data_IF_916285159865
#
_entry.id   IF_916285159865
#
_cell.length_a   1.000
_cell.length_b   1.000
_cell.length_c   1.000
_cell.angle_alpha   90.00
_cell.angle_beta   90.00
_cell.angle_gamma   90.00
#
_symmetry.space_group_name_H-M   'P 1'
#
loop_
_entity.id
_entity.type
_entity.pdbx_description
1 polymer ?
#
# COMPACT_ATOMS: atom_id res chain seq x y z
N UNK A 1 -36.02 48.51 30.77
CA UNK A 1 -35.39 47.58 30.69
C UNK A 1 -35.31 46.44 29.48
N UNK A 2 -34.46 46.37 28.54
CA UNK A 2 -34.97 45.68 27.39
C UNK A 2 -34.25 44.83 27.91
N UNK A 3 -34.97 43.54 27.52
CA UNK A 3 -34.85 42.12 28.08
C UNK A 3 -34.49 41.51 26.50
N UNK A 4 -33.05 41.45 26.13
CA UNK A 4 -32.26 41.00 25.30
C UNK A 4 -32.67 39.22 24.50
N UNK A 5 -33.03 39.17 23.47
CA UNK A 5 -33.16 37.91 22.57
C UNK A 5 -32.19 37.19 22.28
N UNK A 6 -32.68 36.27 23.00
CA UNK A 6 -31.76 34.55 22.73
C UNK A 6 -31.99 34.09 21.49
N UNK A 7 -31.24 34.28 20.22
CA UNK A 7 -31.51 33.57 19.79
C UNK A 7 -30.51 32.30 19.29
N UNK A 8 -30.84 31.30 19.50
CA UNK A 8 -30.71 29.66 19.37
C UNK A 8 -29.84 29.39 17.94
N UNK A 9 -28.93 29.58 17.82
CA UNK A 9 -27.36 28.97 17.14
C UNK A 9 -27.47 27.80 16.74
N UNK A 10 -28.46 26.93 16.64
CA UNK A 10 -28.03 25.19 16.06
C UNK A 10 -26.90 25.23 14.97
N UNK A 11 -26.16 25.19 16.03
CA UNK A 11 -25.07 24.82 15.22
C UNK A 11 -24.68 23.29 14.17
N UNK A 12 -25.16 23.27 12.76
CA UNK A 12 -24.72 22.41 12.18
C UNK A 12 -23.22 21.89 12.30
N UNK A 13 -23.58 20.47 12.59
CA UNK A 13 -21.97 19.68 13.22
C UNK A 13 -21.78 19.11 11.49
N UNK A 14 -21.30 20.31 10.81
CA UNK A 14 -20.57 19.73 9.83
C UNK A 14 -19.68 18.82 9.70
N UNK A 15 -20.17 17.46 10.05
CA UNK A 15 -18.94 16.23 9.95
C UNK A 15 -17.41 16.68 9.35
N UNK A 16 -16.57 16.73 9.85
CA UNK A 16 -15.58 16.93 9.22
C UNK A 16 -14.73 16.04 8.04
N UNK A 17 -15.30 16.33 6.81
CA UNK A 17 -14.76 15.75 5.68
C UNK A 17 -13.32 16.02 5.56
N UNK A 18 -12.47 14.94 6.32
CA UNK A 18 -10.78 14.60 6.40
C UNK A 18 -10.64 13.75 4.95
N UNK A 19 -10.65 14.52 4.12
CA UNK A 19 -10.32 14.48 3.07
C UNK A 19 -9.06 15.65 2.44
N UNK A 20 -7.94 14.08 2.23
CA UNK A 20 -7.03 14.78 1.16
C UNK A 20 -7.69 14.66 -0.12
N UNK A 21 -7.90 15.88 -0.70
CA UNK A 21 -8.74 15.73 -2.04
C UNK A 21 -7.17 15.27 -2.78
N UNK A 22 -8.13 14.38 -4.22
CA UNK A 22 -7.44 13.79 -4.99
C UNK A 22 -6.67 14.92 -5.72
N UNK A 23 -5.21 14.63 -5.81
CA UNK A 23 -4.06 15.89 -6.31
C UNK A 23 -4.31 15.76 -7.81
N UNK A 24 -4.18 16.37 -8.69
CA UNK A 24 -4.06 16.46 -10.21
C UNK A 24 -3.86 15.06 -10.93
N UNK A 25 -2.73 15.34 -10.49
CA UNK A 25 -1.75 13.99 -11.58
C UNK A 25 -2.33 12.06 -11.10
N UNK A 26 -2.76 12.00 -9.48
CA UNK A 26 -2.86 11.13 -8.73
C UNK A 26 -4.59 10.67 -9.87
N UNK A 27 -5.58 12.16 -9.73
CA UNK A 27 -6.70 12.18 -10.57
C UNK A 27 -6.56 11.46 -11.70
N UNK A 28 -5.48 12.21 -12.39
CA UNK A 28 -5.48 12.21 -14.00
C UNK A 28 -4.56 10.38 -14.10
N UNK A 29 -4.45 10.04 -13.21
CA UNK A 29 -4.07 8.39 -13.79
C UNK A 29 -5.50 7.88 -12.62
N UNK A 30 -6.22 8.14 -12.20
CA UNK A 30 -7.22 7.45 -11.89
C UNK A 30 -8.38 7.42 -13.30
N UNK A 31 -8.44 8.83 -13.61
CA UNK A 31 -9.59 8.81 -14.87
C UNK A 31 -9.23 7.88 -16.06
N UNK A 32 -7.39 8.32 -16.25
CA UNK A 32 -6.50 6.79 -17.26
C UNK A 32 -6.60 5.69 -17.10
N UNK A 33 -6.86 5.17 -15.84
CA UNK A 33 -6.83 3.82 -15.71
C UNK A 33 -8.25 3.05 -15.97
N UNK A 34 -9.36 3.94 -15.55
CA UNK A 34 -10.76 3.87 -15.75
C UNK A 34 -11.31 4.02 -17.80
N UNK A 35 -10.51 5.18 -18.27
CA UNK A 35 -10.72 5.09 -19.56
C UNK A 35 -9.94 4.19 -20.68
N UNK A 36 -9.22 3.28 -20.03
CA UNK A 36 -8.24 2.51 -20.75
C UNK A 36 -8.69 0.97 -20.65
N UNK A 37 -10.10 0.94 -19.85
CA UNK A 37 -10.87 0.23 -20.00
C UNK A 37 -10.48 -0.94 -19.51
N UNK A 38 -8.66 -1.58 -20.13
CA UNK A 38 -8.53 -2.97 -19.16
C UNK A 38 -6.60 -2.62 -18.91
N UNK A 39 -5.92 -3.45 -18.43
CA UNK A 39 -4.38 -3.68 -17.92
C UNK A 39 -4.39 -4.36 -19.40
N UNK A 40 -3.42 -3.85 -20.26
CA UNK A 40 -2.82 -3.99 -21.48
C UNK A 40 -1.63 -5.00 -21.56
N UNK A 41 -0.67 -4.86 -20.21
CA UNK A 41 0.73 -5.44 -19.65
C UNK A 41 -0.33 -5.94 -18.04
N UNK A 42 -0.66 -7.00 -17.82
CA UNK A 42 -0.90 -7.33 -16.50
C UNK A 42 0.22 -7.81 -16.15
N UNK A 43 1.05 -7.46 -14.63
CA UNK A 43 1.88 -8.72 -14.36
C UNK A 43 1.07 -9.96 -13.95
N UNK A 44 -0.31 -9.81 -13.49
CA UNK A 44 -1.04 -11.07 -13.00
C UNK A 44 -2.32 -10.75 -13.51
N UNK A 45 -3.05 -11.89 -13.45
CA UNK A 45 -4.85 -11.79 -13.93
C UNK A 45 -5.20 -13.04 -13.50
N UNK A 46 -6.42 -12.94 -13.29
CA UNK A 46 -7.37 -14.60 -12.63
C UNK A 46 -7.66 -14.25 -10.91
N UNK A 47 -7.56 -12.87 -10.40
CA UNK A 47 -8.14 -12.00 -9.85
C UNK A 47 -9.96 -12.28 -9.74
N UNK A 48 -10.19 -12.33 -8.16
CA UNK A 48 -11.63 -12.05 -7.80
C UNK A 48 -11.38 -10.52 -6.81
N UNK A 49 -12.56 -9.77 -7.17
CA UNK A 49 -12.90 -8.56 -6.33
C UNK A 49 -13.64 -8.87 -5.06
N UNK A 50 -15.38 -9.41 -5.49
CA UNK A 50 -16.50 -10.02 -4.80
C UNK A 50 -16.54 -11.21 -4.45
N UNK A 51 -16.76 -12.20 -4.00
CA UNK A 51 -16.87 -13.46 -3.25
C UNK A 51 -18.09 -13.66 -4.24
N UNK A 52 -17.72 -15.02 -4.83
CA UNK A 52 -18.73 -15.53 -6.01
C UNK A 52 -19.08 -14.66 -7.40
N UNK A 53 -18.30 -13.79 -7.52
CA UNK A 53 -18.02 -12.83 -8.75
C UNK A 53 -17.10 -13.70 -9.82
N UNK A 54 -17.10 -12.81 -10.65
CA UNK A 54 -16.04 -13.49 -12.06
C UNK A 54 -15.14 -13.17 -11.98
N UNK A 55 -13.79 -14.28 -12.19
CA UNK A 55 -12.60 -13.84 -12.52
C UNK A 55 -12.46 -12.63 -13.44
N UNK A 56 -12.17 -11.50 -12.64
CA UNK A 56 -11.20 -10.87 -14.13
C UNK A 56 -10.19 -9.54 -14.02
N UNK A 57 -10.48 -9.63 -12.63
CA UNK A 57 -8.91 -8.35 -12.04
C UNK A 57 -7.79 -8.85 -12.40
N UNK A 58 -6.96 -7.88 -12.29
CA UNK A 58 -5.67 -7.60 -12.75
C UNK A 58 -4.67 -6.85 -11.65
N UNK A 59 -3.38 -7.62 -11.26
CA UNK A 59 -2.28 -6.59 -11.06
C UNK A 59 -1.49 -6.07 -12.38
N UNK A 60 -1.93 -4.85 -12.82
CA UNK A 60 -1.11 -4.36 -13.28
C UNK A 60 -0.27 -3.18 -13.18
N UNK A 61 0.77 -3.53 -13.82
CA UNK A 61 2.07 -2.08 -13.88
C UNK A 61 1.70 -1.52 -14.62
N UNK A 62 2.66 0.08 -14.68
CA UNK A 62 2.70 1.16 -15.11
C UNK A 62 4.02 1.10 -16.13
N UNK A 63 4.71 0.53 -16.73
CA UNK A 63 5.92 -0.23 -16.85
C UNK A 63 6.15 0.68 -18.08
N UNK A 64 6.64 2.18 -18.27
CA UNK A 64 6.81 2.86 -18.83
C UNK A 64 6.74 4.25 -18.59
N UNK A 65 5.77 4.85 -17.80
CA UNK A 65 5.68 5.91 -17.22
C UNK A 65 6.08 6.66 -15.79
N UNK A 66 5.72 5.57 -15.05
CA UNK A 66 5.38 5.74 -13.46
C UNK A 66 5.69 4.76 -12.55
N UNK A 67 6.20 3.80 -12.77
CA UNK A 67 6.47 2.64 -12.03
C UNK A 67 6.23 2.60 -10.65
N UNK A 68 4.89 2.13 -11.25
CA UNK A 68 3.07 1.85 -9.62
C UNK A 68 3.04 0.04 -10.43
N UNK A 69 2.74 -0.44 -9.03
CA UNK A 69 1.53 -1.69 -9.12
C UNK A 69 0.05 -0.82 -8.62
N UNK A 70 -0.62 -1.16 -9.57
CA UNK A 70 -1.96 -0.76 -9.15
C UNK A 70 -3.06 -2.23 -9.73
N UNK A 71 -4.28 -1.92 -8.97
CA UNK A 71 -5.20 -3.11 -9.50
C UNK A 71 -6.47 -2.66 -10.06
N UNK A 72 -6.42 -3.04 -11.56
CA UNK A 72 -7.24 -3.02 -12.15
C UNK A 72 -8.18 -4.17 -12.87
N UNK A 73 -9.36 -3.94 -12.99
CA UNK A 73 -10.47 -4.95 -13.71
C UNK A 73 -10.44 -4.62 -15.37
N UNK A 74 -11.86 -5.31 -15.81
CA UNK A 74 -12.18 -5.37 -16.94
C UNK A 74 -13.21 -3.82 -17.30
N UNK A 75 -13.35 -3.53 -18.48
CA UNK A 75 -14.31 -2.07 -18.21
C UNK A 75 -14.05 -1.07 -17.92
N UNK A 76 -13.56 -0.84 -17.24
CA UNK A 76 -13.11 0.40 -16.66
C UNK A 76 -12.87 0.14 -15.00
N UNK A 77 -13.48 -1.20 -14.84
CA UNK A 77 -13.79 -1.39 -13.29
C UNK A 77 -12.10 -1.34 -12.51
N UNK A 78 -11.88 -0.88 -11.34
CA UNK A 78 -10.98 -0.83 -9.99
C UNK A 78 -11.16 -2.30 -8.97
N UNK A 79 -10.66 -1.88 -8.02
CA UNK A 79 -11.05 -2.71 -7.22
C UNK A 79 -12.32 -2.35 -6.53
N UNK A 80 -12.70 -3.29 -5.38
CA UNK A 80 -13.37 -2.98 -4.27
C UNK A 80 -13.06 -2.79 -3.19
N UNK A 81 -13.55 -2.64 -1.68
CA UNK A 81 -13.00 -2.86 -0.39
C UNK A 81 -13.95 -3.31 0.32
N UNK A 82 -13.44 -4.56 0.60
CA UNK A 82 -13.80 -5.66 1.49
C UNK A 82 -12.93 -5.40 2.91
N UNK A 83 -13.06 -5.88 4.11
CA UNK A 83 -12.46 -5.45 5.52
C UNK A 83 -11.81 -6.78 5.71
N UNK A 84 -10.68 -6.44 6.24
CA UNK A 84 -9.53 -7.10 7.13
C UNK A 84 -9.58 -6.77 8.22
N UNK A 85 -9.66 -7.36 9.17
CA UNK A 85 -10.15 -7.07 10.51
C UNK A 85 -8.81 -7.74 11.36
N UNK A 86 -7.92 -8.52 10.83
CA UNK A 86 -6.50 -9.15 11.33
C UNK A 86 -5.48 -8.43 12.06
N UNK A 87 -4.50 -8.67 12.99
CA UNK A 87 -3.83 -8.26 13.64
C UNK A 87 -4.01 -8.39 15.13
N UNK A 88 -4.41 -7.25 16.03
CA UNK A 88 -4.22 -7.05 17.58
C UNK A 88 -5.80 -7.23 17.33
N UNK A 89 -6.55 -8.34 18.08
CA UNK A 89 -7.45 -8.97 18.12
C UNK A 89 -7.56 -8.40 19.69
N UNK A 90 -9.55 -8.26 20.33
CA UNK A 90 -9.69 -7.54 21.60
C UNK A 90 -9.07 -5.81 21.30
N UNK A 91 -8.60 -5.32 20.43
CA UNK A 91 -8.24 -4.11 20.47
C UNK A 91 -9.02 -3.23 21.60
N UNK A 92 -8.29 -2.23 22.38
CA UNK A 92 -8.89 -1.05 23.10
C UNK A 92 -9.85 -0.44 22.28
N UNK A 93 -9.74 -0.26 21.72
CA UNK A 93 -10.23 0.71 20.70
C UNK A 93 -11.53 0.06 19.80
N UNK A 94 -11.54 -1.07 20.12
CA UNK A 94 -12.80 -2.05 19.66
C UNK A 94 -14.13 -1.25 19.62
N UNK A 95 -15.17 -0.88 18.91
CA UNK A 95 -16.09 -0.51 18.63
C UNK A 95 -17.44 -1.51 17.96
N UNK A 96 -16.68 -2.76 18.51
CA UNK A 96 -17.92 -4.38 17.72
C UNK A 96 -18.19 -4.93 16.00
N UNK A 97 -17.63 -3.48 15.03
CA UNK A 97 -17.77 -3.92 13.84
C UNK A 97 -16.51 -5.00 13.00
N UNK A 98 -15.66 -5.28 13.99
CA UNK A 98 -14.69 -6.36 13.36
C UNK A 98 -15.25 -7.51 13.88
N UNK A 99 -16.21 -7.60 15.14
CA UNK A 99 -16.57 -8.68 15.37
C UNK A 99 -17.82 -9.67 14.51
N UNK A 100 -18.34 -8.56 13.24
CA UNK A 100 -18.89 -9.12 12.31
C UNK A 100 -18.25 -10.23 11.69
N UNK A 101 -16.95 -9.72 11.17
CA UNK A 101 -16.38 -11.24 10.77
C UNK A 101 -16.07 -12.44 11.22
N UNK A 102 -16.09 -12.97 10.60
CA UNK A 102 -15.99 -14.65 10.61
C UNK A 102 -14.63 -15.17 10.65
N UNK A 103 -13.65 -14.14 9.48
CA UNK A 103 -12.34 -15.09 9.14
C UNK A 103 -10.93 -14.24 9.69
N UNK A 104 -11.25 -13.79 11.07
CA UNK A 104 -10.35 -12.97 11.70
C UNK A 104 -9.27 -13.46 12.24
N UNK A 105 -8.00 -13.39 11.96
CA UNK A 105 -6.51 -13.76 12.43
C UNK A 105 -6.45 -13.08 13.62
N UNK A 106 -5.56 -13.51 14.74
CA UNK A 106 -5.01 -13.04 15.78
C UNK A 106 -3.52 -12.04 15.27
N UNK A 107 -3.14 -11.87 14.24
CA UNK A 107 -1.92 -11.47 14.14
C UNK A 107 -2.14 -11.19 12.14
N UNK A 108 -0.88 -10.47 11.66
CA UNK A 108 -1.10 -10.12 10.50
C UNK A 108 0.18 -10.47 9.78
N UNK A 109 0.35 -10.40 8.23
CA UNK A 109 1.23 -11.28 7.91
C UNK A 109 2.81 -10.69 7.82
N UNK A 110 3.15 -9.52 8.18
CA UNK A 110 4.15 -8.89 8.52
C UNK A 110 4.24 -8.40 10.42
N UNK A 111 3.55 -9.42 11.43
CA UNK A 111 3.55 -8.79 12.42
C UNK A 111 4.91 -8.87 13.19
N UNK A 112 5.88 -10.02 12.41
CA UNK A 112 7.52 -10.04 13.06
C UNK A 112 8.37 -8.75 12.40
N UNK A 113 7.91 -7.98 11.32
CA UNK A 113 8.68 -7.03 11.21
C UNK A 113 7.75 -5.79 12.01
N UNK A 114 7.06 -5.41 12.04
CA UNK A 114 6.26 -4.66 13.11
C UNK A 114 6.81 -4.88 14.28
N UNK A 115 6.78 -5.46 15.11
CA UNK A 115 7.24 -5.93 16.03
C UNK A 115 8.84 -5.88 16.36
N UNK A 116 9.97 -5.89 14.98
CA UNK A 116 11.09 -5.41 14.89
C UNK A 116 11.57 -4.23 15.01
N UNK A 117 10.68 -2.94 14.88
CA UNK A 117 10.12 -1.34 14.90
C UNK A 117 10.65 -1.01 16.21
N UNK A 118 9.91 -2.40 17.19
CA UNK A 118 10.18 -1.84 18.62
C UNK A 118 9.39 -0.69 18.65
N UNK A 119 7.91 0.15 18.20
CA UNK A 119 7.34 1.00 18.36
C UNK A 119 6.60 1.19 18.87
N UNK A 120 6.55 -0.20 19.73
CA UNK A 120 5.81 -0.28 21.26
C UNK A 120 4.09 -0.74 21.00
N UNK A 121 3.79 -0.98 19.13
CA UNK A 121 2.90 -1.95 18.97
C UNK A 121 3.06 -3.44 19.11
N UNK A 122 2.03 -3.99 19.09
CA UNK A 122 2.69 -5.95 18.77
C UNK A 122 2.36 -5.80 17.51
N UNK A 123 1.37 -5.13 16.60
CA UNK A 123 1.36 -5.55 15.42
C UNK A 123 -0.13 -4.67 15.08
N UNK A 124 -0.64 -4.79 13.89
CA UNK A 124 -1.42 -3.19 13.21
C UNK A 124 -2.71 -3.85 14.07
N UNK A 125 -3.50 -2.76 14.08
CA UNK A 125 -5.05 -3.07 14.58
C UNK A 125 -5.89 -2.25 13.64
N UNK A 126 -6.77 -3.18 13.42
CA UNK A 126 -7.83 -2.72 12.37
C UNK A 126 -8.63 -1.69 12.39
N UNK A 127 -8.58 -0.92 13.84
CA UNK A 127 -9.46 0.33 13.70
C UNK A 127 -8.95 1.29 14.34
N UNK A 128 -7.16 1.10 13.65
CA UNK A 128 -6.73 2.27 14.44
C UNK A 128 -5.49 2.52 12.87
N UNK A 129 -4.78 0.82 12.22
CA UNK A 129 -3.85 1.38 11.63
C UNK A 129 -4.33 1.16 10.07
N UNK A 130 -4.55 2.22 9.43
CA UNK A 130 -4.76 1.92 7.78
C UNK A 130 -3.98 1.46 7.14
N UNK A 131 -4.11 -0.14 7.21
CA UNK A 131 -3.20 -1.28 5.74
C UNK A 131 -4.51 -1.64 4.83
N UNK A 132 -3.65 -2.14 4.27
CA UNK A 132 -3.81 -2.82 2.83
C UNK A 132 -3.37 -4.15 2.32
N UNK A 133 -4.09 -4.85 2.13
CA UNK A 133 -3.76 -6.32 1.66
C UNK A 133 -3.47 -6.43 0.75
N UNK A 134 -2.32 -6.82 0.32
CA UNK A 134 -2.08 -6.99 -0.93
C UNK A 134 -1.09 -8.42 -1.33
N UNK A 135 -1.07 -8.74 -2.57
CA UNK A 135 -0.64 -9.96 -2.75
C UNK A 135 -1.15 -11.56 -2.28
N UNK A 136 -1.17 -12.79 -2.94
CA UNK A 136 -1.97 -13.73 -2.88
C UNK A 136 -1.13 -14.87 -2.86
N UNK A 137 -1.04 -15.59 -1.83
CA UNK A 137 0.14 -16.58 -1.22
C UNK A 137 -0.71 -17.75 -1.22
N UNK A 138 0.06 -19.18 -1.60
CA UNK A 138 -0.84 -20.12 -1.76
C UNK A 138 0.11 -20.67 -0.78
N UNK A 139 -0.04 -22.28 0.25
CA UNK A 139 0.50 -23.12 0.54
C UNK A 139 1.26 -23.87 -0.18
N UNK A 140 2.27 -24.30 0.11
CA UNK A 140 2.95 -25.57 -0.24
C UNK A 140 2.04 -26.72 -0.89
N UNK A 141 2.23 -26.45 -2.32
CA UNK A 141 1.67 -27.59 -3.47
C UNK A 141 0.21 -26.90 -3.76
N UNK A 142 -0.53 -26.09 -3.32
CA UNK A 142 -2.03 -25.62 -3.83
C UNK A 142 -1.84 -25.52 -5.38
N UNK A 143 -2.20 -26.41 -5.67
CA UNK A 143 -2.15 -26.71 -7.80
C UNK A 143 -3.37 -26.02 -7.72
N UNK A 144 -3.51 -24.68 -9.08
CA UNK A 144 -5.17 -24.19 -9.86
C UNK A 144 -5.03 -22.64 -8.89
N UNK A 145 -4.29 -22.35 -7.70
CA UNK A 145 -4.90 -20.95 -7.08
C UNK A 145 -3.65 -20.18 -7.81
N UNK A 146 -4.02 -18.76 -7.97
CA UNK A 146 -3.28 -17.83 -9.10
C UNK A 146 -2.73 -16.84 -7.77
N UNK A 147 -1.27 -17.08 -7.79
CA UNK A 147 -0.36 -16.30 -6.81
C UNK A 147 -0.09 -14.93 -7.27
N UNK A 148 0.18 -13.97 -6.70
CA UNK A 148 1.16 -13.00 -6.75
C UNK A 148 1.72 -12.30 -5.52
N UNK A 149 2.97 -12.01 -5.91
CA UNK A 149 3.82 -11.55 -4.61
C UNK A 149 4.60 -10.11 -5.14
N UNK A 150 4.17 -9.35 -3.89
CA UNK A 150 4.57 -7.92 -4.81
C UNK A 150 5.81 -7.63 -4.60
N UNK A 151 6.70 -8.42 -3.92
CA UNK A 151 7.97 -8.24 -3.68
C UNK A 151 8.80 -8.47 -4.76
N UNK A 152 8.48 -9.68 -5.97
CA UNK A 152 9.01 -9.82 -6.75
C UNK A 152 8.60 -8.26 -8.05
N UNK A 153 7.82 -7.07 -7.77
CA UNK A 153 8.02 -5.92 -8.09
C UNK A 153 8.27 -5.00 -7.46
N UNK A 154 9.38 -5.57 -6.30
CA UNK A 154 10.28 -4.39 -5.95
C UNK A 154 9.18 -3.79 -4.76
N UNK A 155 7.88 -3.98 -4.63
CA UNK A 155 7.23 -3.54 -3.54
C UNK A 155 7.66 -4.30 -1.86
N UNK A 156 8.39 -3.45 -1.28
CA UNK A 156 8.69 -3.67 0.27
C UNK A 156 7.37 -4.10 1.52
N UNK A 157 7.09 -5.41 2.41
CA UNK A 157 6.38 -5.47 3.09
C UNK A 157 6.35 -4.01 3.92
N UNK A 158 5.17 -3.40 4.56
CA UNK A 158 4.67 -2.74 5.19
C UNK A 158 4.95 -1.13 4.08
N UNK A 159 5.27 -1.30 3.11
CA UNK A 159 5.23 0.27 1.74
C UNK A 159 3.90 0.54 2.35
N UNK A 160 3.93 2.17 1.75
CA UNK A 160 3.19 2.87 2.16
C UNK A 160 2.14 2.63 0.61
N UNK A 161 0.81 2.46 0.62
CA UNK A 161 -0.31 2.38 -0.65
C UNK A 161 -1.33 3.47 -0.09
N UNK A 162 -0.59 4.25 -1.80
CA UNK A 162 -2.29 4.80 -2.29
C UNK A 162 -3.37 4.47 -2.76
N UNK A 163 -4.66 4.86 -1.95
CA UNK A 163 -5.76 4.60 -1.79
C UNK A 163 -6.62 5.32 -2.26
N UNK A 164 -7.68 5.51 -3.55
CA UNK A 164 -8.36 6.48 -3.84
C UNK A 164 -9.76 6.05 -3.44
N UNK A 165 -10.85 6.33 -3.24
CA UNK A 165 -12.02 6.28 -2.55
C UNK A 165 -12.67 7.02 -2.34
N UNK A 166 -14.04 7.04 -2.92
CA UNK A 166 -15.13 7.80 -2.26
C UNK A 166 -14.54 9.37 -2.94
N UNK A 167 -13.87 9.83 -3.65
CA UNK A 167 -13.54 10.83 -4.38
C UNK A 167 -12.29 11.59 -3.19
N UNK A 168 -11.40 11.24 -2.93
CA UNK A 168 -10.58 11.30 -1.61
C UNK A 168 -9.53 10.57 -1.85
N UNK A 169 -8.23 11.11 -1.33
CA UNK A 169 -7.16 10.24 -1.30
C UNK A 169 -6.59 9.75 0.09
N UNK A 170 -6.06 8.27 0.23
CA UNK A 170 -5.50 8.07 1.71
C UNK A 170 -4.75 7.05 1.30
N UNK A 171 -3.69 6.72 2.83
CA UNK A 171 -2.44 5.99 2.66
C UNK A 171 -2.78 4.89 4.09
N UNK A 172 -2.54 3.63 3.20
CA UNK A 172 -2.68 3.05 4.07
C UNK A 172 -0.81 2.06 4.10
N UNK A 173 -0.47 1.35 4.83
CA UNK A 173 0.73 0.11 5.30
C UNK A 173 0.12 -1.16 4.22
N UNK A 174 1.34 -1.83 3.60
CA UNK A 174 0.45 -2.92 3.06
C UNK A 174 1.29 -3.59 4.57
N UNK A 175 0.14 -4.49 4.94
CA UNK A 175 0.19 -5.06 6.44
C UNK A 175 0.01 -6.63 6.79
N UNK A 176 -0.68 -6.74 5.31
CA UNK A 176 -1.16 -8.19 4.97
C UNK A 176 -1.24 -8.89 3.43
N UNK A 177 -1.57 -10.11 3.33
CA UNK A 177 -1.70 -10.56 2.46
C UNK A 177 -2.79 -11.89 2.18
N UNK A 178 -3.37 -11.91 1.24
CA UNK A 178 -4.50 -13.05 0.97
C UNK A 178 -3.68 -13.91 1.21
N UNK A 179 -4.76 -14.84 2.20
CA UNK A 179 -3.96 -16.76 2.29
C UNK A 179 -5.13 -17.14 0.97
N UNK A 180 -4.52 -18.87 0.70
CA UNK A 180 -5.31 -19.37 -0.08
C UNK A 180 -6.90 -20.28 0.70
N UNK A 181 -7.24 -19.97 1.31
CA UNK A 181 -8.38 -20.88 2.01
C UNK A 181 -9.53 -20.27 1.40
N UNK A 182 -9.73 -19.25 0.68
CA UNK A 182 -10.82 -18.72 -0.45
C UNK A 182 -10.20 -18.51 -2.14
N UNK A 183 -10.74 -18.34 -2.23
CA UNK A 183 -10.23 -17.78 -4.47
C UNK A 183 -9.37 -17.13 -4.13
N UNK A 184 -8.68 -16.66 -5.06
CA UNK A 184 -7.65 -15.46 -4.87
C UNK A 184 -8.41 -13.54 -5.01
N UNK A 185 -8.60 -13.34 -3.85
CA UNK A 185 -9.35 -11.93 -3.85
C UNK A 185 -8.62 -11.19 -3.61
N UNK A 186 -8.98 -10.27 -4.40
CA UNK A 186 -8.02 -8.30 -4.09
C UNK A 186 -9.17 -7.44 -3.90
N UNK A 187 -8.18 -6.34 -3.04
CA UNK A 187 -9.30 -5.28 -2.40
C UNK A 187 -9.43 -4.95 -1.32
N UNK A 188 -8.78 -5.49 -0.16
CA UNK A 188 -9.59 -5.85 0.54
C UNK A 188 -8.25 -4.85 1.78
N UNK A 189 -9.11 -4.30 2.50
CA UNK A 189 -7.79 -3.41 3.45
C UNK A 189 -8.74 -3.32 4.78
N UNK A 190 -7.86 -2.03 5.75
CA UNK A 190 -8.33 -2.70 7.18
C UNK A 190 -10.01 -1.31 7.67
N UNK A 191 -10.16 -1.95 8.21
CA UNK A 191 -11.52 -0.97 9.15
C UNK A 191 -11.51 0.35 9.52
N UNK A 192 -10.51 0.93 9.46
CA UNK A 192 -9.43 2.11 9.45
C UNK A 192 -9.86 2.54 8.63
N UNK A 193 -9.27 2.22 7.34
CA UNK A 193 -9.26 3.04 6.03
C UNK A 193 -10.77 3.16 5.53
N UNK A 194 -11.32 1.87 5.34
CA UNK A 194 -12.42 1.53 5.13
C UNK A 194 -13.62 2.50 5.76
N UNK A 195 -13.36 2.95 7.10
CA UNK A 195 -14.55 4.24 7.67
C UNK A 195 -13.85 5.24 7.59
N UNK A 196 -12.62 5.85 7.03
CA UNK A 196 -11.83 6.89 6.64
C UNK A 196 -12.66 7.05 5.02
N UNK A 197 -12.89 6.35 4.66
CA UNK A 197 -13.47 6.13 3.10
C UNK A 197 -15.09 6.61 2.73
N UNK A 198 -15.97 5.75 3.74
CA UNK A 198 -17.26 5.23 3.64
C UNK A 198 -18.06 5.85 4.74
N UNK A 199 -17.53 6.31 5.94
CA UNK A 199 -17.75 6.69 6.87
C UNK A 199 -18.26 5.37 7.57
N UNK A 200 -17.88 5.44 9.47
CA UNK A 200 -18.58 4.47 10.18
C UNK A 200 -19.80 3.38 10.15
N UNK A 201 -20.56 4.17 9.98
CA UNK A 201 -22.10 3.46 9.79
C UNK A 201 -22.42 2.32 8.44
N UNK A 202 -21.43 2.55 7.49
CA UNK A 202 -21.71 1.71 6.34
C UNK A 202 -19.98 0.75 6.04
N UNK A 203 -19.21 0.41 7.12
CA UNK A 203 -18.97 -0.58 6.96
C UNK A 203 -18.57 -1.36 8.19
N UNK A 204 -18.09 -2.63 8.31
CA UNK A 204 -17.78 -3.51 9.34
C UNK A 204 -17.20 -4.50 8.68
N UNK A 205 -16.73 -5.25 9.75
CA UNK A 205 -15.82 -6.78 9.15
C UNK A 205 -16.82 -7.75 8.22
N UNK A 206 -17.51 -7.65 8.10
CA UNK A 206 -18.54 -8.51 6.89
C UNK A 206 -19.07 -7.63 6.01
N UNK A 207 -18.98 -6.73 6.02
CA UNK A 207 -19.78 -5.04 5.09
C UNK A 207 -18.82 -4.46 4.64
N UNK A 208 -17.92 -4.76 3.24
CA UNK A 208 -17.10 -3.35 2.63
C UNK A 208 -18.08 -3.03 1.72
N UNK A 209 -17.08 -2.45 1.06
CA UNK A 209 -17.95 -1.44 -0.56
C UNK A 209 -17.33 -2.49 -1.75
N UNK A 210 -18.50 -2.80 -2.06
CA UNK A 210 -18.60 -3.62 -2.94
C UNK A 210 -18.78 -3.14 -4.46
N UNK A 211 -18.45 -1.62 -4.61
CA UNK A 211 -18.79 -1.17 -6.15
C UNK A 211 -17.00 -1.04 -6.24
N UNK A 212 -16.90 -1.40 -7.49
CA UNK A 212 -15.61 -1.49 -8.02
C UNK A 212 -14.97 0.10 -8.75
N UNK A 213 -15.08 0.58 -7.58
CA UNK A 213 -14.17 2.16 -8.03
C UNK A 213 -13.08 2.60 -7.02
N UNK A 214 -12.39 1.47 -6.22
CA UNK A 214 -11.47 1.77 -5.39
C UNK A 214 -10.10 1.68 -5.98
N UNK A 215 -8.94 2.63 -6.17
CA UNK A 215 -7.59 2.08 -6.53
C UNK A 215 -6.74 2.22 -5.70
N UNK A 216 -5.87 1.05 -5.68
CA UNK A 216 -4.92 0.87 -5.00
C UNK A 216 -3.81 1.19 -5.64
N UNK A 217 -2.61 1.72 -5.44
CA UNK A 217 -1.21 1.95 -6.26
C UNK A 217 0.24 1.58 -4.85
N UNK A 218 0.82 0.81 -5.50
CA UNK A 218 1.88 0.28 -4.41
C UNK A 218 3.21 0.83 -5.30
N UNK A 219 4.35 1.59 -4.84
CA UNK A 219 5.03 1.72 -5.30
C UNK A 219 6.49 1.18 -4.77
N UNK A 220 7.01 0.94 -6.23
CA UNK A 220 8.53 -0.20 -5.58
C UNK A 220 9.48 0.88 -4.87
N UNK A 221 10.34 0.16 -4.07
CA UNK A 221 11.48 0.49 -3.90
C UNK A 221 11.28 1.18 -2.14
N UNK A 222 12.47 0.88 -1.31
CA UNK A 222 12.91 1.03 -0.01
C UNK A 222 12.25 2.61 0.44
N UNK A 223 12.17 3.60 -0.35
CA UNK A 223 11.63 4.95 0.00
C UNK A 223 10.02 4.80 0.22
N UNK A 224 9.16 3.67 -0.05
CA UNK A 224 7.85 3.33 0.22
C UNK A 224 7.64 3.00 1.47
N UNK A 225 8.55 2.26 2.30
CA UNK A 225 8.25 1.82 3.67
C UNK A 225 8.57 2.84 4.34
N UNK A 226 7.62 3.09 5.35
CA UNK A 226 7.38 4.37 6.63
C UNK A 226 8.62 4.11 8.06
N UNK A 227 8.88 2.75 8.09
CA UNK A 227 9.74 2.44 8.92
C UNK A 227 9.53 2.59 10.18
N UNK A 228 10.30 2.23 11.37
CA UNK A 228 10.14 2.72 12.69
C UNK A 228 9.37 3.95 13.05
N UNK A 229 10.51 4.82 12.50
CA UNK A 229 9.46 6.43 12.31
C UNK A 229 9.01 7.24 11.78
N UNK A 230 8.50 6.61 10.48
CA UNK A 230 7.73 7.37 9.70
C UNK A 230 6.44 7.60 9.81
N UNK A 231 6.15 6.55 10.73
CA UNK A 231 4.40 6.33 10.82
C UNK A 231 4.43 6.21 11.96
N UNK A 232 3.29 6.80 12.91
CA UNK A 232 2.71 7.29 14.14
C UNK A 232 2.45 5.38 14.65
N UNK A 233 3.03 4.66 14.77
CA UNK A 233 2.65 3.53 14.88
C UNK A 233 1.67 3.17 16.71
N UNK A 234 2.10 4.33 17.06
CA UNK A 234 1.12 4.37 18.51
C UNK A 234 0.12 5.26 18.65
N UNK A 235 -0.50 5.49 17.24
CA UNK A 235 -1.98 6.69 16.69
C UNK A 235 -3.05 6.11 18.17
N UNK A 236 -3.70 6.42 17.98
CA UNK A 236 -4.75 6.43 19.01
C UNK A 236 -6.25 6.40 17.51
N UNK A 237 -6.10 6.89 17.17
CA UNK A 237 -7.30 6.86 15.80
C UNK A 237 -6.93 6.62 14.38
N UNK A 238 -7.64 6.37 13.40
CA UNK A 238 -7.06 6.07 12.03
C UNK A 238 -6.91 7.16 11.51
N UNK A 239 -7.24 8.29 11.28
CA UNK A 239 -6.64 9.58 11.23
C UNK A 239 -5.58 10.26 11.48
N UNK A 240 -5.66 9.51 12.74
CA UNK A 240 -3.95 10.33 13.73
C UNK A 240 -3.01 9.17 12.78
N UNK A 241 -3.22 7.76 12.29
CA UNK A 241 -2.32 6.93 11.73
C UNK A 241 -2.22 7.28 10.07
N UNK A 242 -2.72 7.86 9.57
CA UNK A 242 -3.39 7.87 8.45
C UNK A 242 -2.60 9.37 7.67
N UNK A 243 -2.74 10.22 9.06
CA UNK A 243 -2.42 11.81 9.06
C UNK A 243 0.04 11.50 8.66
N UNK A 244 -0.20 10.65 9.72
CA UNK A 244 1.47 10.63 9.68
C UNK A 244 2.19 9.88 8.60
N UNK A 245 1.33 9.41 7.53
CA UNK A 245 1.88 8.41 6.55
C UNK A 245 1.68 9.78 5.33
N UNK A 246 0.85 10.71 5.38
CA UNK A 246 0.57 11.85 4.39
C UNK A 246 1.75 12.31 3.77
N UNK A 247 2.65 12.74 4.47
CA UNK A 247 3.99 13.44 4.13
C UNK A 247 5.14 12.57 3.34
N UNK A 248 4.79 11.67 3.50
CA UNK A 248 5.80 10.81 2.51
C UNK A 248 4.97 9.99 0.97
N UNK A 249 3.87 9.47 1.68
CA UNK A 249 2.77 9.16 0.53
C UNK A 249 2.91 10.46 -0.51
N UNK A 250 2.36 11.39 0.06
CA UNK A 250 2.32 13.03 -0.69
C UNK A 250 4.16 12.89 -1.48
N UNK A 251 5.03 12.48 -1.35
CA UNK A 251 6.33 12.25 -2.51
C UNK A 251 6.11 11.38 -2.89
N UNK A 252 5.64 10.61 -2.97
CA UNK A 252 5.45 8.45 -3.20
C UNK A 252 4.49 9.16 -4.48
N UNK A 253 3.29 9.89 -4.51
CA UNK A 253 2.47 9.82 -5.60
C UNK A 253 3.28 11.25 -6.45
N UNK A 254 3.71 12.04 -6.13
CA UNK A 254 4.49 12.93 -7.42
C UNK A 254 5.50 11.95 -8.41
N UNK A 255 5.38 10.62 -8.03
CA UNK A 255 6.18 9.83 -9.45
C UNK A 255 4.82 9.42 -10.53
N UNK A 256 4.16 9.45 -9.84
CA UNK A 256 2.41 9.46 -10.80
C UNK A 256 2.31 10.78 -11.31
N UNK A 257 2.56 10.92 -12.87
CA UNK A 257 2.20 12.14 -13.93
C UNK A 257 3.17 12.62 -14.61
N UNK A 258 4.61 12.09 -14.26
CA UNK A 258 6.06 12.54 -15.09
C UNK A 258 6.24 14.18 -14.51
N UNK A 259 7.19 14.44 -13.46
CA UNK A 259 7.41 15.74 -13.08
C UNK A 259 8.34 15.56 -11.46
N UNK A 260 8.18 14.80 -10.38
CA UNK A 260 9.38 14.31 -9.66
C UNK A 260 10.78 13.68 -9.90
N UNK A 261 12.03 14.44 -9.78
CA UNK A 261 12.99 13.96 -10.25
C UNK A 261 13.36 13.25 -8.89
N UNK A 262 12.89 12.20 -9.18
CA UNK A 262 13.32 10.91 -8.16
C UNK A 262 14.25 9.81 -8.79
N UNK A 263 14.92 9.50 -8.05
CA UNK A 263 15.93 8.54 -9.10
C UNK A 263 15.14 7.38 -10.13
N UNK A 264 15.67 7.68 -11.26
CA UNK A 264 14.69 6.33 -12.38
C UNK A 264 15.44 5.37 -11.99
N UNK A 265 14.60 4.09 -11.59
CA UNK A 265 15.19 2.44 -11.45
C UNK A 265 15.85 2.21 -12.98
N UNK A 266 16.95 2.05 -13.34
CA UNK A 266 16.82 1.16 -14.70
C UNK A 266 17.53 -0.09 -14.08
N UNK A 267 16.93 -0.96 -14.22
CA UNK A 267 16.97 -2.51 -14.39
C UNK A 267 17.84 -2.88 -14.94
N UNK A 268 18.93 -4.07 -13.89
CA UNK A 268 18.57 -5.45 -14.55
C UNK A 268 19.33 -6.68 -13.06
N UNK A 269 18.66 -7.56 -13.01
CA UNK A 269 19.00 -8.46 -12.89
C UNK A 269 20.35 -8.80 -12.16
N UNK A 270 20.59 -9.49 -10.82
CA UNK A 270 21.33 -10.75 -10.53
C UNK A 270 21.71 -10.55 -8.99
N UNK A 271 21.30 -10.96 -8.39
CA UNK A 271 21.26 -12.29 -7.23
C UNK A 271 22.87 -12.19 -6.37
N UNK A 272 22.48 -11.35 -4.69
CA UNK A 272 23.00 -11.81 -3.63
C UNK A 272 22.51 -10.39 -2.66
N UNK A 273 22.93 -10.52 -1.45
CA UNK A 273 22.51 -10.21 -0.52
C UNK A 273 23.56 -8.82 -0.48
N UNK A 274 22.72 -7.89 -0.73
CA UNK A 274 23.18 -6.58 -0.65
C UNK A 274 24.54 -5.84 -0.05
N UNK A 275 25.40 -5.56 -0.54
CA UNK A 275 26.93 -4.81 0.01
C UNK A 275 26.48 -3.60 0.65
N UNK A 276 26.72 -3.19 1.82
CA UNK A 276 26.82 -2.61 2.52
C UNK A 276 27.45 -1.17 1.72
N UNK A 277 27.42 -0.52 0.90
CA UNK A 277 28.25 0.87 0.23
C UNK A 277 27.94 1.77 0.60
N UNK A 278 29.14 3.22 0.55
CA UNK A 278 28.72 4.40 0.57
C UNK A 278 27.66 4.93 -0.16
N UNK A 279 27.71 4.82 -1.32
CA UNK A 279 26.31 5.12 -1.77
C UNK A 279 25.58 3.95 -3.29
N UNK A 280 24.47 3.71 -3.40
CA UNK A 280 23.53 3.13 -4.13
C UNK A 280 24.21 3.01 -5.62
N UNK A 281 24.71 1.95 -5.94
CA UNK A 281 24.77 1.66 -7.48
C UNK A 281 26.17 1.19 -7.76
N UNK A 282 26.61 1.28 -6.88
CA UNK A 282 28.45 1.22 -6.90
C UNK A 282 29.37 0.49 -5.99
N UNK A 283 28.33 -0.44 -5.40
CA UNK A 283 28.42 -1.39 -4.41
C UNK A 283 29.36 -3.08 -5.80
N UNK A 284 29.97 -3.96 -4.36
CA UNK A 284 30.36 -4.77 -5.46
C UNK A 284 29.35 -5.49 -6.62
N UNK A 285 29.82 -6.05 -7.86
CA UNK A 285 29.31 -6.13 -9.06
C UNK A 285 28.40 -4.46 -9.98
N UNK A 286 27.96 -3.71 -8.95
CA UNK A 286 28.13 -2.77 -10.17
C UNK A 286 29.33 -2.06 -11.38
N UNK A 287 28.14 -1.93 -12.67
CA UNK A 287 29.21 -1.79 -13.83
C UNK A 287 29.74 -0.63 -13.12
N UNK A 288 31.17 -0.37 -13.88
CA UNK A 288 32.20 0.85 -14.11
C UNK A 288 32.80 0.43 -14.65
N UNK A 289 34.29 2.35 -15.33
CA UNK A 289 34.55 2.46 -16.05
C UNK A 289 36.42 2.69 -15.53
N UNK A 290 36.07 3.52 -14.42
CA UNK A 290 37.33 3.56 -13.37
C UNK A 290 37.09 3.60 -12.36
N UNK A 291 38.05 3.31 -11.40
CA UNK A 291 38.04 3.14 -9.64
C UNK A 291 36.88 4.13 -9.25
N UNK A 292 36.84 4.96 -9.62
CA UNK A 292 36.06 5.94 -8.90
C UNK A 292 34.32 6.13 -9.21
N UNK A 293 34.40 5.35 -9.92
CA UNK A 293 32.71 4.27 -9.91
C UNK A 293 32.50 3.57 -9.14
N UNK A 294 33.27 3.11 -8.11
CA UNK A 294 33.23 2.41 -7.27
C UNK A 294 33.12 2.88 -5.62
N UNK A 295 32.39 2.22 -4.88
CA UNK A 295 32.06 2.34 -3.43
C UNK A 295 33.79 1.96 -3.01
N UNK A 296 34.33 2.48 -1.96
CA UNK A 296 35.04 2.04 -1.12
C UNK A 296 34.07 0.95 -0.75
N UNK A 297 35.00 -0.05 -0.59
CA UNK A 297 36.50 -0.64 -0.93
C UNK A 297 36.49 -1.42 -2.00
N UNK A 298 35.62 -1.33 -2.78
CA UNK A 298 35.67 -1.98 -4.22
C UNK A 298 36.50 -1.02 -5.34
N UNK A 299 37.48 -1.45 -6.15
CA UNK A 299 37.78 -1.15 -7.48
C UNK A 299 37.45 -1.64 -8.70
N UNK A 300 37.53 -0.68 -9.46
CA UNK A 300 36.71 -0.85 -10.85
C UNK A 300 37.88 -1.91 -11.56
N UNK A 301 37.22 -3.29 -11.62
CA UNK A 301 38.05 -4.64 -11.97
C UNK A 301 37.35 -4.97 -13.32
N UNK A 302 38.15 -5.40 -14.50
CA UNK A 302 37.21 -5.59 -15.84
C UNK A 302 35.51 -5.09 -16.21
N UNK A 303 35.39 -3.48 -15.65
CA UNK A 303 33.93 -2.99 -15.77
C UNK A 303 33.54 -3.30 -14.77
N UNK A 304 33.77 -4.05 -13.38
CA UNK A 304 32.46 -4.26 -12.44
C UNK A 304 33.60 -4.10 -11.11
N UNK A 305 32.93 -3.19 -10.31
CA UNK A 305 33.66 -3.01 -8.45
C UNK A 305 33.69 -4.45 -8.11
N UNK A 306 35.15 -5.16 -7.50
CA UNK A 306 35.31 -5.83 -6.83
C UNK A 306 36.59 -5.65 -5.78
N UNK A 307 37.09 -6.48 -5.36
CA UNK A 307 38.17 -6.23 -4.56
C UNK A 307 39.35 -6.76 -5.57
N UNK A 308 40.35 -5.54 -5.65
CA UNK A 308 41.55 -5.81 -6.11
C UNK A 308 42.51 -6.88 -5.69
N UNK A 309 42.58 -7.69 -6.03
CA UNK A 309 43.68 -8.91 -5.39
C UNK A 309 45.18 -8.56 -5.57
N UNK A 310 45.45 -7.52 -6.06
CA UNK A 310 46.48 -6.93 -6.08
C UNK A 310 46.83 -5.82 -5.01
N UNK A 311 46.10 -5.50 -4.35
CA UNK A 311 45.65 -4.02 -2.98
C UNK A 311 46.50 -4.85 -1.97
#
# INVERSE_FOLDING_TARGET
>A
MLLKGAALISGLLAGSSYAGSVPANVKSFYDGVKSKGSCSKALKSGFYALDGGAKGRAFALNHSDYNVVYIQGKNGQLADMDIDCDGIINSPYSDGRCEASQDTQPQSSYIELIQGYKAGIKDVDSYIHSYVVLGNYADQGKSGYTTFHPTDYGIEPLSIVAVVCNNQLFYGVWADQNGDDGPPMVGESSLAIATLCFGKDKVDGDNGHSELDVLYIAFPGSDAVPGAKGANWKASTAKAFQDSLTAQGNKLIQRIGGGGSGPSPTTTSGSGPAPTCDWAGHCKGASCKTNDDCSDPWACISGKCAVDPQA
#
